data_IF_655756905871
#
_entry.id   IF_655756905871
#
_cell.length_a   1.000
_cell.length_b   1.000
_cell.length_c   1.000
_cell.angle_alpha   90.00
_cell.angle_beta   90.00
_cell.angle_gamma   90.00
#
_symmetry.space_group_name_H-M   'P 1'
#
loop_
_entity.id
_entity.type
_entity.pdbx_description
1 polymer ?
#
# COMPACT_ATOMS: atom_id res chain seq x y z
N UNK A 1 4.65 46.29 11.01
CA UNK A 1 5.77 45.09 10.29
C UNK A 1 5.00 44.29 9.22
N UNK A 2 6.00 44.46 7.90
CA UNK A 2 5.65 43.63 6.98
C UNK A 2 6.17 42.38 7.48
N UNK A 3 4.81 41.36 7.08
CA UNK A 3 5.70 40.31 7.84
C UNK A 3 6.58 38.94 6.84
N UNK A 4 7.62 38.47 7.10
CA UNK A 4 8.58 38.07 5.95
C UNK A 4 8.84 36.75 5.93
N UNK A 5 8.80 35.63 5.43
CA UNK A 5 9.06 34.02 5.68
C UNK A 5 9.74 33.49 4.80
N UNK A 6 9.94 32.45 4.93
CA UNK A 6 10.75 31.37 3.75
C UNK A 6 9.83 29.87 3.64
N UNK A 7 9.83 29.72 2.94
CA UNK A 7 9.62 29.36 2.27
C UNK A 7 10.32 27.60 1.66
N UNK A 8 10.47 26.54 1.57
CA UNK A 8 11.03 25.43 1.29
C UNK A 8 10.24 24.92 0.76
N UNK A 9 10.86 24.37 -0.80
CA UNK A 9 10.14 23.35 -1.91
C UNK A 9 10.92 22.38 -2.10
N UNK A 10 10.32 21.72 -2.55
CA UNK A 10 11.13 20.31 -3.31
C UNK A 10 11.53 20.80 -4.36
N UNK A 11 12.59 20.30 -4.93
CA UNK A 11 13.05 20.90 -6.39
C UNK A 11 12.12 19.76 -7.13
N UNK A 12 12.01 19.70 -8.78
CA UNK A 12 11.45 19.22 -9.50
C UNK A 12 11.79 17.82 -9.50
N UNK A 13 13.52 18.16 -9.51
CA UNK A 13 14.21 16.44 -9.51
C UNK A 13 14.48 15.66 -8.38
N UNK A 14 13.81 16.61 -7.66
CA UNK A 14 13.62 16.34 -5.62
C UNK A 14 15.43 15.43 -5.29
N UNK A 15 16.48 16.43 -5.74
CA UNK A 15 17.34 16.60 -5.20
C UNK A 15 18.08 17.14 -3.93
N UNK A 16 16.54 17.99 -3.80
CA UNK A 16 16.80 18.66 -2.55
C UNK A 16 15.98 19.91 -2.13
N UNK A 17 16.18 20.63 -1.54
CA UNK A 17 15.46 21.78 -1.07
C UNK A 17 15.75 22.78 -1.92
N UNK A 18 14.41 23.95 -2.08
CA UNK A 18 14.88 25.23 -3.02
C UNK A 18 13.97 26.12 -1.66
N UNK A 19 14.99 27.36 -1.59
CA UNK A 19 14.26 28.22 -1.15
C UNK A 19 13.51 29.67 -1.25
N UNK A 20 12.57 29.78 -0.88
CA UNK A 20 11.73 31.02 -1.23
C UNK A 20 11.37 31.90 -0.70
N UNK A 21 12.61 33.87 -0.50
CA UNK A 21 12.03 34.50 0.46
C UNK A 21 10.78 34.93 -0.19
N UNK A 22 10.03 34.78 0.84
CA UNK A 22 8.50 35.98 0.46
C UNK A 22 8.68 37.09 1.42
N UNK A 23 7.67 38.57 1.14
CA UNK A 23 7.12 39.04 1.90
C UNK A 23 6.24 39.94 1.26
N UNK A 24 5.40 39.71 2.27
CA UNK A 24 3.85 40.31 2.30
C UNK A 24 3.69 41.72 2.59
N UNK A 25 3.38 42.32 1.68
CA UNK A 25 3.15 43.91 1.77
C UNK A 25 1.85 44.28 2.50
N UNK A 26 2.13 45.31 3.49
CA UNK A 26 1.08 46.23 3.70
C UNK A 26 0.60 46.99 3.27
N UNK A 27 -0.43 46.22 2.72
CA UNK A 27 -1.20 47.03 2.23
C UNK A 27 -2.31 46.89 3.08
N UNK A 28 -3.37 48.33 2.75
CA UNK A 28 -5.09 48.17 3.23
C UNK A 28 -5.87 47.38 2.44
N UNK A 29 -5.62 46.11 2.37
CA UNK A 29 -5.98 45.47 1.54
C UNK A 29 -7.54 45.35 2.13
N UNK A 30 -8.53 45.21 1.22
CA UNK A 30 -10.17 44.80 1.40
C UNK A 30 -10.30 43.12 1.63
N UNK A 31 -9.77 42.49 2.59
CA UNK A 31 -9.36 41.32 3.21
C UNK A 31 -11.17 40.29 2.36
N UNK A 32 -12.12 41.16 2.62
CA UNK A 32 -13.28 40.49 1.58
C UNK A 32 -12.85 39.74 0.32
N UNK A 33 -12.45 41.12 -0.38
CA UNK A 33 -12.06 40.77 -1.65
C UNK A 33 -10.90 40.03 -2.28
N UNK A 34 -9.83 40.14 -1.28
CA UNK A 34 -8.91 39.09 -1.02
C UNK A 34 -9.13 37.92 -1.02
N UNK A 35 -9.78 37.65 -0.09
CA UNK A 35 -10.36 36.34 0.15
C UNK A 35 -11.43 35.22 -1.16
N UNK A 36 -12.08 36.24 -1.84
CA UNK A 36 -12.35 36.07 -2.93
C UNK A 36 -11.51 35.46 -4.06
N UNK A 37 -10.71 36.46 -4.27
CA UNK A 37 -9.46 36.36 -5.35
C UNK A 37 -8.46 35.22 -4.69
N UNK A 38 -8.21 34.71 -3.98
CA UNK A 38 -7.56 33.83 -3.48
C UNK A 38 -8.53 32.33 -3.37
N UNK A 39 -9.59 32.51 -3.45
CA UNK A 39 -10.91 31.22 -3.49
C UNK A 39 -10.69 31.17 -5.10
N UNK A 40 -10.79 32.07 -6.18
CA UNK A 40 -10.87 31.60 -7.75
C UNK A 40 -9.74 31.27 -8.10
N UNK A 41 -8.59 31.67 -7.55
CA UNK A 41 -7.44 31.15 -7.78
C UNK A 41 -7.02 29.62 -7.39
N UNK A 42 -7.84 29.22 -6.12
CA UNK A 42 -7.60 28.15 -5.50
C UNK A 42 -8.29 26.99 -6.21
N UNK A 43 -9.47 27.50 -6.93
CA UNK A 43 -10.76 26.76 -8.06
C UNK A 43 -9.97 26.59 -9.17
N UNK A 44 -8.79 27.76 -9.79
CA UNK A 44 -8.73 27.50 -11.41
C UNK A 44 -7.62 26.69 -10.92
N UNK A 45 -6.82 26.49 -10.03
CA UNK A 45 -5.00 25.62 -9.59
C UNK A 45 -6.09 24.54 -9.60
N UNK A 46 -6.97 24.41 -9.25
CA UNK A 46 -7.32 22.57 -8.97
C UNK A 46 -7.95 22.30 -10.30
N UNK A 47 -8.78 23.08 -10.77
CA UNK A 47 -9.19 22.55 -12.73
C UNK A 47 -8.73 22.26 -13.30
N UNK A 48 -7.10 22.93 -13.22
CA UNK A 48 -6.21 22.42 -14.31
C UNK A 48 -5.93 21.44 -14.17
N UNK A 49 -5.04 20.77 -12.70
CA UNK A 49 -5.22 19.58 -12.16
C UNK A 49 -5.66 19.05 -12.45
N UNK A 50 -6.85 18.88 -12.28
CA UNK A 50 -8.14 17.89 -12.56
C UNK A 50 -8.20 16.92 -14.57
N UNK A 51 -7.78 18.61 -14.91
CA UNK A 51 -7.92 19.03 -16.13
C UNK A 51 -6.78 17.66 -16.93
N UNK A 52 -5.25 18.12 -16.03
CA UNK A 52 -3.76 17.11 -16.49
C UNK A 52 -4.38 15.61 -16.36
N UNK A 53 -5.26 15.23 -15.62
CA UNK A 53 -5.77 13.62 -15.62
C UNK A 53 -4.82 12.99 -14.93
N UNK A 54 -4.15 14.21 -13.60
CA UNK A 54 -3.22 13.47 -12.63
C UNK A 54 -4.22 11.97 -11.52
N UNK A 55 -3.48 11.78 -10.87
CA UNK A 55 -4.09 11.00 -9.74
C UNK A 55 -4.85 12.14 -8.45
N UNK A 56 -5.82 11.65 -7.56
CA UNK A 56 -6.49 12.40 -7.13
C UNK A 56 -7.52 13.48 -7.99
N UNK A 57 -8.29 12.62 -8.84
CA UNK A 57 -9.06 13.85 -9.34
C UNK A 57 -10.24 13.79 -8.31
N UNK A 58 -10.45 12.95 -7.48
CA UNK A 58 -11.70 13.09 -6.51
C UNK A 58 -11.76 14.01 -5.68
N UNK A 59 -10.30 14.21 -5.12
CA UNK A 59 -9.79 15.52 -4.49
C UNK A 59 -10.07 16.48 -4.82
N UNK A 60 -9.09 16.84 -6.01
CA UNK A 60 -9.42 17.74 -6.95
C UNK A 60 -10.91 18.53 -7.22
N UNK A 61 -11.92 17.64 -7.48
CA UNK A 61 -13.29 18.12 -7.35
C UNK A 61 -13.52 18.21 -5.79
N UNK A 62 -13.53 17.80 -5.02
CA UNK A 62 -13.60 18.25 -3.67
C UNK A 62 -13.33 19.43 -3.30
N UNK A 63 -11.99 19.62 -3.52
CA UNK A 63 -11.30 21.30 -3.62
C UNK A 63 -12.47 22.64 -4.14
N UNK A 64 -12.30 22.07 -5.05
CA UNK A 64 -13.47 22.85 -6.59
C UNK A 64 -14.76 23.03 -5.34
N UNK A 65 -14.91 22.74 -4.78
CA UNK A 65 -16.83 22.50 -4.63
C UNK A 65 -16.83 23.14 -3.31
N UNK A 66 -15.76 22.85 -2.13
CA UNK A 66 -15.36 23.43 -1.20
C UNK A 66 -15.04 25.31 -1.62
N UNK A 67 -13.94 25.51 -2.39
CA UNK A 67 -13.74 26.76 -2.68
C UNK A 67 -15.19 27.33 -3.09
N UNK A 68 -15.91 26.76 -4.05
CA UNK A 68 -16.65 27.53 -4.46
C UNK A 68 -17.93 27.24 -3.71
N UNK A 69 -18.49 26.56 -2.56
CA UNK A 69 -19.03 27.03 -1.42
C UNK A 69 -18.32 28.29 -0.49
N UNK A 70 -17.59 28.17 -0.38
CA UNK A 70 -16.88 29.65 0.44
C UNK A 70 -16.98 30.52 -0.28
N UNK A 71 -16.67 30.74 -1.58
CA UNK A 71 -16.91 31.82 -2.70
C UNK A 71 -18.50 32.45 -2.65
N UNK A 72 -19.40 31.46 -2.03
CA UNK A 72 -20.94 31.30 -2.51
C UNK A 72 -21.35 32.50 -1.24
N UNK A 73 -20.68 32.07 -0.22
CA UNK A 73 -20.82 32.70 1.01
C UNK A 73 -20.15 34.66 1.05
N UNK A 74 -19.32 34.66 0.06
CA UNK A 74 -19.26 36.32 -0.14
C UNK A 74 -19.82 37.14 -0.88
N UNK A 75 -19.98 38.48 0.18
CA UNK A 75 -21.21 39.35 -0.86
C UNK A 75 -21.15 39.44 -2.59
N UNK A 76 -21.81 39.63 -3.27
CA UNK A 76 -21.48 40.12 -4.88
C UNK A 76 -20.62 41.25 -5.13
N UNK A 77 -20.66 42.16 -4.53
CA UNK A 77 -20.02 43.46 -5.00
C UNK A 77 -18.34 43.36 -4.69
N UNK A 78 -17.81 42.21 -3.61
CA UNK A 78 -16.74 41.40 -3.54
C UNK A 78 -16.27 40.11 -4.37
N UNK A 79 -17.22 39.54 -5.14
CA UNK A 79 -16.39 38.81 -6.12
C UNK A 79 -16.18 38.97 -7.60
N UNK A 80 -16.22 40.03 -7.78
CA UNK A 80 -16.30 40.75 -9.30
C UNK A 80 -16.11 39.36 -9.99
N UNK A 81 -16.42 40.41 -11.42
CA UNK A 81 -16.83 39.09 -12.66
C UNK A 81 -16.12 37.64 -12.47
N UNK A 82 -17.66 36.86 -12.31
CA UNK A 82 -16.97 35.46 -12.28
C UNK A 82 -17.32 34.91 -13.71
N UNK A 83 -16.74 34.64 -14.92
CA UNK A 83 -17.09 33.89 -16.13
C UNK A 83 -16.26 32.96 -15.88
N UNK A 84 -16.72 32.20 -14.57
CA UNK A 84 -16.14 30.49 -14.26
C UNK A 84 -17.83 30.08 -15.28
N UNK A 85 -16.89 29.46 -16.25
CA UNK A 85 -17.59 28.48 -17.49
C UNK A 85 -18.77 27.94 -16.58
N UNK A 86 -20.24 28.40 -16.68
CA UNK A 86 -21.31 27.54 -16.14
C UNK A 86 -21.72 26.17 -16.44
N UNK A 87 -20.82 25.52 -17.32
CA UNK A 87 -20.79 24.28 -17.87
C UNK A 87 -20.02 23.12 -17.57
N UNK A 88 -19.79 23.70 -15.81
CA UNK A 88 -19.03 22.70 -15.03
C UNK A 88 -20.22 22.12 -14.05
N UNK A 89 -21.35 23.02 -13.59
CA UNK A 89 -22.20 22.65 -12.68
C UNK A 89 -23.38 21.91 -13.33
N UNK A 90 -23.46 21.58 -14.88
CA UNK A 90 -24.54 21.05 -15.72
C UNK A 90 -24.28 19.30 -15.53
N UNK A 91 -23.00 18.99 -15.59
CA UNK A 91 -22.54 17.39 -15.22
C UNK A 91 -22.91 17.08 -14.04
N UNK A 92 -23.84 17.76 -13.39
CA UNK A 92 -23.81 17.08 -11.87
C UNK A 92 -24.97 15.46 -12.15
N UNK A 93 -25.14 15.36 -13.10
CA UNK A 93 -26.18 14.21 -12.78
C UNK A 93 -26.02 12.57 -13.56
N UNK A 94 -24.25 12.64 -14.21
CA UNK A 94 -24.04 11.55 -15.08
C UNK A 94 -22.96 10.63 -14.95
N UNK A 95 -22.55 10.59 -13.43
CA UNK A 95 -21.83 9.82 -13.49
C UNK A 95 -21.89 9.16 -11.87
N UNK A 96 -22.47 8.48 -11.91
CA UNK A 96 -22.81 7.28 -10.96
C UNK A 96 -21.33 6.42 -10.80
N UNK A 97 -20.85 6.39 -11.84
CA UNK A 97 -19.61 5.06 -12.09
C UNK A 97 -18.38 6.45 -11.10
N UNK A 98 -18.61 7.35 -11.41
CA UNK A 98 -17.56 8.21 -10.91
C UNK A 98 -17.55 8.67 -9.35
N UNK A 99 -19.27 8.81 -8.88
CA UNK A 99 -19.03 8.52 -7.48
C UNK A 99 -18.86 6.75 -6.95
N UNK A 100 -19.13 6.23 -7.56
CA UNK A 100 -18.36 4.53 -7.47
C UNK A 100 -16.90 4.46 -7.10
N UNK A 101 -16.12 5.27 -8.03
CA UNK A 101 -15.33 5.08 -8.61
C UNK A 101 -14.79 5.92 -7.32
N UNK A 102 -14.87 7.38 -6.88
CA UNK A 102 -14.49 8.00 -5.31
C UNK A 102 -14.79 7.23 -4.65
N UNK A 103 -15.97 6.60 -4.05
CA UNK A 103 -15.84 5.88 -2.89
C UNK A 103 -14.87 4.71 -2.73
N UNK A 104 -14.68 3.95 -3.67
CA UNK A 104 -13.80 2.27 -4.08
C UNK A 104 -11.77 3.04 -4.22
N UNK A 105 -11.96 4.54 -4.31
CA UNK A 105 -10.53 4.66 -5.04
C UNK A 105 -9.89 5.69 -3.36
N UNK A 106 -10.75 5.17 -2.45
CA UNK A 106 -9.97 6.00 -0.86
C UNK A 106 -10.17 7.49 -1.29
N UNK A 107 -10.67 8.42 -1.95
CA UNK A 107 -10.97 9.80 -1.64
C UNK A 107 -12.23 10.17 -0.98
N UNK A 108 -12.78 8.96 -0.84
CA UNK A 108 -14.17 9.47 0.25
C UNK A 108 -13.74 9.27 2.00
N UNK A 109 -13.14 7.72 1.83
CA UNK A 109 -12.22 7.55 3.55
C UNK A 109 -11.79 8.75 3.78
N UNK A 110 -10.58 9.16 2.91
CA UNK A 110 -9.63 10.25 3.04
C UNK A 110 -10.41 11.63 3.28
N UNK A 111 -11.73 12.17 2.65
CA UNK A 111 -12.40 13.34 3.08
C UNK A 111 -12.89 13.03 4.25
N UNK A 112 -13.87 11.42 4.42
CA UNK A 112 -14.17 11.05 5.60
C UNK A 112 -13.25 11.48 6.92
N UNK A 113 -11.95 10.75 6.82
CA UNK A 113 -11.01 11.30 7.94
C UNK A 113 -10.50 12.27 8.36
N UNK A 114 -10.91 13.20 7.14
CA UNK A 114 -10.46 14.53 6.96
C UNK A 114 -11.75 15.33 7.80
N UNK A 115 -12.99 14.54 8.50
CA UNK A 115 -14.10 15.10 8.20
C UNK A 115 -14.54 16.23 7.85
N UNK A 116 -14.00 16.51 6.44
CA UNK A 116 -14.69 17.99 5.67
C UNK A 116 -15.86 17.53 5.16
N UNK A 117 -16.37 16.12 4.36
CA UNK A 117 -17.74 16.14 4.22
C UNK A 117 -19.09 16.27 5.10
N UNK A 118 -18.89 15.90 6.09
CA UNK A 118 -19.86 15.67 7.65
C UNK A 118 -20.15 17.03 7.94
N UNK A 119 -19.42 18.06 7.68
CA UNK A 119 -19.53 19.83 7.75
C UNK A 119 -20.07 20.35 6.58
N UNK A 120 -20.44 19.23 5.02
CA UNK A 120 -20.74 19.91 4.01
C UNK A 120 -22.09 19.72 3.94
N UNK A 121 -22.90 18.24 4.35
CA UNK A 121 -24.16 18.24 4.47
C UNK A 121 -24.97 18.63 5.11
N UNK A 122 -24.39 19.61 6.11
CA UNK A 122 -25.73 20.23 6.93
C UNK A 122 -26.55 21.08 5.45
N UNK A 123 -27.78 20.07 5.86
CA UNK A 123 -29.12 20.66 5.00
C UNK A 123 -29.48 21.84 5.31
N UNK A 124 -29.71 22.53 3.97
CA UNK A 124 -30.57 23.69 3.73
C UNK A 124 -31.83 23.23 4.41
N UNK A 125 -32.28 22.76 4.97
CA UNK A 125 -33.86 22.57 5.85
C UNK A 125 -33.29 23.88 6.91
N UNK A 126 -33.80 25.16 7.15
CA UNK A 126 -33.93 26.22 7.71
C UNK A 126 -34.09 25.60 9.06
N UNK A 127 -33.38 25.74 10.23
CA UNK A 127 -33.63 25.61 11.85
C UNK A 127 -34.44 24.54 12.34
N UNK A 128 -33.15 24.20 12.68
CA UNK A 128 -33.21 23.59 14.60
C UNK A 128 -31.80 23.74 14.63
N UNK A 129 -30.96 24.54 15.85
CA UNK A 129 -29.66 24.29 15.86
C UNK A 129 -29.79 22.92 16.42
N UNK A 130 -28.76 22.13 16.00
CA UNK A 130 -29.18 20.85 16.42
C UNK A 130 -28.46 20.75 18.01
N UNK A 131 -29.25 19.99 18.74
CA UNK A 131 -29.34 19.61 19.53
C UNK A 131 -27.88 18.82 20.25
N UNK A 132 -26.75 19.60 20.84
CA UNK A 132 -26.01 19.05 21.30
C UNK A 132 -25.73 17.65 22.11
N UNK A 133 -25.53 16.62 21.22
CA UNK A 133 -25.49 15.16 21.82
C UNK A 133 -24.44 15.11 22.21
N UNK A 134 -24.62 15.04 23.30
CA UNK A 134 -23.69 13.81 24.56
C UNK A 134 -23.18 12.93 23.77
N UNK A 135 -21.52 12.82 23.18
CA UNK A 135 -20.58 11.94 22.71
C UNK A 135 -20.89 10.76 23.76
N UNK A 136 -21.23 10.83 25.34
CA UNK A 136 -21.37 9.67 26.24
C UNK A 136 -22.84 8.82 25.76
N UNK A 137 -23.61 9.76 24.72
CA UNK A 137 -25.13 9.11 24.47
C UNK A 137 -25.44 8.44 23.33
N UNK A 138 -24.17 8.53 22.61
CA UNK A 138 -23.96 7.86 21.02
C UNK A 138 -24.21 6.35 21.60
N UNK A 139 -24.81 5.12 21.16
CA UNK A 139 -24.38 4.18 21.46
C UNK A 139 -23.52 4.19 19.97
N UNK A 140 -22.73 3.56 20.36
CA UNK A 140 -21.85 2.76 19.29
C UNK A 140 -22.51 1.36 18.64
N UNK A 141 -21.96 1.22 17.64
CA UNK A 141 -22.40 -0.25 16.96
C UNK A 141 -21.72 -1.14 17.44
N UNK A 142 -22.27 -2.04 18.53
CA UNK A 142 -21.71 -3.50 19.47
C UNK A 142 -21.99 -4.27 18.06
N UNK A 143 -20.55 -4.76 17.75
CA UNK A 143 -20.23 -5.73 17.34
C UNK A 143 -20.24 -6.75 17.91
N UNK A 144 -21.12 -8.09 18.04
CA UNK A 144 -21.42 -9.05 18.68
C UNK A 144 -19.77 -10.05 18.33
N UNK A 145 -19.11 -9.87 19.68
CA UNK A 145 -18.00 -10.90 19.57
C UNK A 145 -18.18 -12.09 18.92
N UNK A 146 -17.44 -12.82 17.83
CA UNK A 146 -17.78 -14.05 17.44
C UNK A 146 -16.78 -14.82 18.75
N UNK A 147 -17.51 -15.76 19.08
CA UNK A 147 -17.18 -17.06 19.76
C UNK A 147 -16.17 -18.25 18.67
N UNK A 148 -14.91 -17.60 18.34
CA UNK A 148 -14.48 -18.55 17.35
C UNK A 148 -13.88 -20.13 17.64
N UNK A 149 -14.09 -20.29 19.38
CA UNK A 149 -13.39 -21.15 20.22
C UNK A 149 -15.59 -22.17 20.19
N UNK A 150 -15.68 -21.65 19.93
CA UNK A 150 -17.38 -22.64 19.17
C UNK A 150 -17.42 -22.38 17.96
N UNK A 151 -16.48 -22.23 17.16
CA UNK A 151 -16.46 -22.63 14.95
C UNK A 151 -15.13 -23.74 15.20
N UNK A 152 -14.33 -23.82 16.01
CA UNK A 152 -13.31 -24.76 15.53
C UNK A 152 -13.68 -26.16 16.40
N UNK A 153 -13.81 -26.83 15.50
CA UNK A 153 -13.64 -28.45 15.90
C UNK A 153 -12.43 -29.17 16.90
N UNK A 154 -12.90 -29.03 18.37
CA UNK A 154 -12.07 -29.36 19.24
C UNK A 154 -11.77 -30.67 19.56
N UNK A 155 -12.66 -31.17 18.16
CA UNK A 155 -12.16 -32.95 18.50
C UNK A 155 -11.14 -33.42 17.65
N UNK A 156 -10.62 -32.19 16.45
CA UNK A 156 -9.19 -32.59 16.03
C UNK A 156 -8.67 -31.94 16.80
N UNK A 157 -7.51 -33.12 17.10
CA UNK A 157 -6.47 -32.36 17.72
C UNK A 157 -5.30 -31.64 16.28
N UNK A 158 -5.23 -30.24 16.31
CA UNK A 158 -4.90 -28.99 15.75
C UNK A 158 -3.31 -29.39 15.71
N UNK A 159 -2.67 -30.06 14.47
CA UNK A 159 -1.53 -30.16 14.36
C UNK A 159 -0.61 -28.85 13.58
N UNK A 160 -0.19 -28.32 13.91
CA UNK A 160 0.25 -27.10 13.31
C UNK A 160 1.29 -27.39 12.56
N UNK A 161 1.32 -26.50 11.21
CA UNK A 161 1.98 -26.69 9.62
C UNK A 161 3.84 -27.13 10.20
N UNK A 162 4.61 -27.46 10.04
CA UNK A 162 6.28 -27.77 10.23
C UNK A 162 7.00 -26.62 10.17
N UNK A 163 6.21 -26.06 9.52
CA UNK A 163 7.32 -24.62 8.64
C UNK A 163 6.74 -23.69 10.49
N UNK A 164 6.19 -23.91 10.85
CA UNK A 164 5.46 -22.54 11.99
C UNK A 164 6.84 -22.58 12.61
N UNK A 165 7.66 -24.16 13.11
CA UNK A 165 8.55 -23.81 14.25
C UNK A 165 10.02 -23.06 13.67
N UNK A 166 9.84 -22.77 12.27
CA UNK A 166 11.02 -21.95 10.95
C UNK A 166 10.47 -20.37 12.02
N UNK A 167 8.97 -20.01 12.05
CA UNK A 167 8.94 -18.43 12.16
C UNK A 167 8.77 -17.77 13.63
N UNK A 168 9.41 -16.82 13.68
CA UNK A 168 9.67 -16.42 15.07
C UNK A 168 7.66 -15.52 15.10
N UNK A 169 8.26 -15.52 16.50
CA UNK A 169 6.82 -15.51 17.21
C UNK A 169 6.29 -13.77 16.79
N UNK A 170 7.45 -13.16 16.82
CA UNK A 170 6.86 -11.51 16.24
C UNK A 170 6.45 -10.81 15.12
N UNK A 171 6.47 -12.21 13.89
CA UNK A 171 6.28 -11.87 12.71
C UNK A 171 4.91 -12.86 12.50
N UNK A 172 4.43 -11.78 11.22
CA UNK A 172 2.86 -12.31 10.32
C UNK A 172 3.37 -13.73 9.35
N UNK A 173 2.69 -14.66 9.33
CA UNK A 173 2.79 -15.44 8.68
C UNK A 173 1.48 -16.19 8.04
N UNK A 174 1.69 -16.56 6.95
CA UNK A 174 0.42 -17.46 5.71
C UNK A 174 0.67 -18.24 5.58
N UNK A 175 0.35 -19.24 5.77
CA UNK A 175 0.49 -21.27 5.52
C UNK A 175 -0.44 -21.71 4.47
N UNK A 176 0.19 -22.07 3.72
CA UNK A 176 -0.61 -22.80 2.30
C UNK A 176 -0.25 -24.72 2.88
N UNK A 177 -1.28 -24.97 2.63
CA UNK A 177 -1.21 -26.81 3.20
C UNK A 177 -0.47 -27.31 1.67
N UNK A 178 -0.23 -27.05 0.66
CA UNK A 178 0.62 -27.17 -0.34
C UNK A 178 0.91 -26.01 -1.37
N UNK A 179 1.89 -26.40 -2.78
CA UNK A 179 2.62 -25.30 -3.29
C UNK A 179 0.94 -25.03 -4.30
N UNK A 180 0.32 -25.65 -4.90
CA UNK A 180 -0.68 -25.15 -5.65
C UNK A 180 -1.88 -24.56 -5.09
N UNK A 181 -1.90 -24.65 -3.56
CA UNK A 181 -2.65 -23.58 -2.94
C UNK A 181 -2.18 -22.29 -2.83
N UNK A 182 -1.14 -22.22 -3.05
CA UNK A 182 -0.44 -20.89 -2.61
C UNK A 182 -0.51 -20.41 -4.36
N UNK A 183 -0.22 -21.15 -5.53
CA UNK A 183 -0.66 -20.92 -6.71
C UNK A 183 -1.97 -20.15 -7.31
N UNK A 184 -3.18 -21.01 -6.69
CA UNK A 184 -4.50 -20.90 -6.73
C UNK A 184 -4.94 -19.37 -6.17
N UNK A 185 -4.49 -19.18 -4.85
CA UNK A 185 -4.63 -17.91 -4.67
C UNK A 185 -3.78 -16.51 -5.02
N UNK A 186 -2.57 -16.66 -5.81
CA UNK A 186 -1.79 -15.81 -6.60
C UNK A 186 -2.65 -15.30 -7.60
N UNK A 187 -3.47 -16.61 -8.73
CA UNK A 187 -4.20 -16.68 -9.62
C UNK A 187 -5.26 -15.82 -9.56
N UNK A 188 -6.55 -16.56 -8.63
CA UNK A 188 -7.72 -15.45 -7.99
C UNK A 188 -7.11 -13.81 -7.87
N UNK A 189 -6.13 -13.83 -6.71
CA UNK A 189 -5.89 -12.10 -6.58
C UNK A 189 -5.28 -11.56 -7.46
N UNK A 190 -4.70 -12.08 -8.80
CA UNK A 190 -4.50 -10.75 -9.94
C UNK A 190 -5.78 -10.77 -10.55
N UNK A 191 -6.25 -12.02 -11.05
CA UNK A 191 -7.67 -11.80 -11.71
C UNK A 191 -8.80 -11.18 -10.91
N UNK A 192 -9.28 -11.23 -9.80
CA UNK A 192 -10.51 -10.68 -8.78
C UNK A 192 -9.75 -9.58 -7.87
N UNK A 193 -8.79 -9.88 -7.06
CA UNK A 193 -8.45 -9.41 -6.13
C UNK A 193 -7.74 -7.70 -6.51
N UNK A 194 -6.67 -8.03 -7.05
CA UNK A 194 -5.39 -6.49 -7.66
C UNK A 194 -6.79 -5.35 -8.11
N UNK A 195 -7.39 -5.90 -8.99
CA UNK A 195 -8.73 -4.94 -9.54
C UNK A 195 -9.27 -4.20 -8.65
N UNK A 196 -9.69 -5.05 -7.70
CA UNK A 196 -10.75 -4.51 -6.65
C UNK A 196 -9.84 -3.30 -5.79
N UNK A 197 -8.52 -4.00 -5.38
CA UNK A 197 -7.53 -3.16 -4.38
C UNK A 197 -6.99 -2.53 -5.15
N UNK A 198 -7.01 -1.72 -6.41
CA UNK A 198 -6.65 -0.91 -7.09
C UNK A 198 -7.74 0.55 -7.01
N UNK A 199 -8.97 0.06 -7.12
CA UNK A 199 -10.21 0.77 -6.96
C UNK A 199 -10.03 1.44 -5.37
N UNK A 200 -9.84 0.51 -4.12
CA UNK A 200 -9.70 1.06 -3.02
C UNK A 200 -8.90 2.02 -2.36
N UNK A 201 -7.55 1.75 -3.21
CA UNK A 201 -6.15 2.43 -3.30
C UNK A 201 -6.64 3.92 -3.83
N UNK A 202 -5.93 5.25 -2.74
CA UNK A 202 -5.85 6.38 -3.42
C UNK A 202 -4.77 6.59 -4.88
N UNK A 203 -3.99 5.75 -4.64
CA UNK A 203 -2.93 5.83 -6.44
C UNK A 203 -3.22 3.96 -6.81
N UNK A 204 -4.31 4.51 -7.98
CA UNK A 204 -4.55 3.01 -8.53
C UNK A 204 -3.29 2.62 -9.93
N UNK A 205 -2.06 2.76 -9.33
CA UNK A 205 -0.98 2.32 -10.39
C UNK A 205 -0.53 1.24 -9.09
N UNK A 206 -0.27 0.14 -10.57
CA UNK A 206 0.41 -0.80 -10.25
C UNK A 206 1.38 -0.87 -9.93
N UNK A 207 1.81 -1.03 -8.25
CA UNK A 207 2.75 -1.47 -7.84
C UNK A 207 3.92 -2.43 -8.30
N UNK A 208 3.27 -3.03 -9.10
CA UNK A 208 4.25 -4.39 -9.44
C UNK A 208 4.43 -5.18 -8.25
N UNK A 209 3.65 -5.52 -7.22
CA UNK A 209 4.28 -5.89 -5.90
C UNK A 209 4.59 -7.00 -6.10
N UNK A 210 3.94 -7.96 -6.87
CA UNK A 210 4.26 -9.50 -6.99
C UNK A 210 5.79 -9.35 -7.95
N UNK A 211 5.37 -9.14 -9.29
CA UNK A 211 6.49 -8.83 -10.19
C UNK A 211 8.34 -8.54 -9.03
N UNK A 212 8.14 -7.37 -8.62
CA UNK A 212 8.91 -7.47 -7.80
C UNK A 212 9.65 -8.05 -6.77
N UNK A 213 8.89 -8.75 -5.93
CA UNK A 213 8.67 -9.57 -4.79
C UNK A 213 9.61 -10.91 -5.67
N UNK A 214 8.67 -11.60 -7.00
CA UNK A 214 9.12 -12.73 -7.56
C UNK A 214 11.01 -12.80 -8.11
N UNK A 215 10.96 -11.54 -8.70
CA UNK A 215 12.34 -10.88 -9.45
C UNK A 215 13.52 -10.83 -7.63
N UNK A 216 13.12 -10.08 -7.10
CA UNK A 216 13.92 -9.82 -6.01
C UNK A 216 14.20 -11.01 -5.00
N UNK A 217 13.35 -12.22 -5.33
CA UNK A 217 13.64 -13.34 -4.60
C UNK A 217 14.24 -14.48 -5.32
N UNK A 218 14.31 -14.10 -6.60
CA UNK A 218 14.84 -15.13 -7.68
C UNK A 218 14.03 -16.58 -7.56
N UNK A 219 12.57 -16.05 -7.54
CA UNK A 219 11.55 -16.90 -7.93
C UNK A 219 10.41 -16.76 -8.91
N UNK A 220 10.67 -16.85 -10.11
CA UNK A 220 9.45 -16.81 -10.80
C UNK A 220 8.91 -17.98 -11.11
N UNK A 221 7.64 -17.44 -11.04
CA UNK A 221 6.51 -18.38 -11.37
C UNK A 221 6.24 -18.69 -13.03
N UNK A 222 6.48 -19.07 -13.29
CA UNK A 222 6.87 -19.61 -14.94
C UNK A 222 6.50 -21.04 -14.69
N UNK A 223 6.07 -21.56 -16.22
CA UNK A 223 4.89 -22.68 -15.98
C UNK A 223 5.87 -23.76 -15.76
N UNK A 224 7.32 -23.86 -15.44
CA UNK A 224 8.56 -24.83 -15.17
C UNK A 224 8.01 -25.08 -13.78
N UNK A 225 8.24 -23.94 -12.87
CA UNK A 225 8.18 -23.69 -11.50
C UNK A 225 6.45 -24.35 -10.76
N UNK A 226 5.97 -24.00 -11.89
CA UNK A 226 4.58 -24.43 -11.13
C UNK A 226 4.12 -26.35 -11.38
N UNK A 227 5.05 -26.68 -12.22
CA UNK A 227 5.04 -28.12 -12.79
C UNK A 227 5.72 -28.64 -11.50
N UNK A 228 7.10 -27.92 -11.55
CA UNK A 228 7.93 -28.63 -10.51
C UNK A 228 7.77 -28.79 -8.95
N UNK A 229 7.29 -27.28 -8.94
CA UNK A 229 6.91 -26.88 -7.31
C UNK A 229 5.40 -27.78 -7.02
N UNK A 230 4.99 -28.03 -7.34
CA UNK A 230 3.36 -29.31 -7.05
C UNK A 230 4.20 -30.63 -6.25
N UNK A 231 5.17 -30.89 -7.14
CA UNK A 231 5.84 -32.56 -7.03
C UNK A 231 7.16 -32.12 -5.73
N UNK A 232 7.67 -31.07 -5.72
CA UNK A 232 8.56 -31.38 -4.97
C UNK A 232 8.71 -30.59 -3.70
N UNK A 233 6.83 -29.38 -3.46
CA UNK A 233 6.87 -29.44 -2.54
C UNK A 233 5.68 -29.60 -1.70
N UNK A 234 6.05 -30.00 -0.45
CA UNK A 234 4.82 -30.30 0.36
C UNK A 234 3.79 -29.05 1.05
N UNK A 235 4.41 -27.78 1.43
CA UNK A 235 3.55 -26.76 1.99
C UNK A 235 4.51 -25.73 1.89
N UNK A 236 3.82 -24.72 2.14
CA UNK A 236 4.81 -23.10 1.77
C UNK A 236 4.17 -22.61 3.30
N UNK A 237 4.90 -21.68 3.57
CA UNK A 237 5.05 -20.45 4.67
C UNK A 237 5.31 -18.99 3.87
N UNK A 238 4.65 -18.31 4.03
CA UNK A 238 5.65 -16.80 3.73
C UNK A 238 5.33 -15.82 4.71
N UNK A 239 6.47 -15.50 4.96
CA UNK A 239 6.26 -14.84 6.71
C UNK A 239 7.40 -13.64 6.56
N UNK A 240 7.30 -12.27 7.28
CA UNK A 240 7.97 -10.99 7.41
C UNK A 240 7.24 -10.39 8.37
N UNK A 241 8.58 -8.84 8.74
CA UNK A 241 8.11 -8.40 10.14
C UNK A 241 7.38 -7.38 9.60
N UNK A 242 6.53 -6.61 8.22
CA UNK A 242 5.72 -6.06 8.33
C UNK A 242 4.93 -6.38 6.90
N UNK A 243 3.52 -6.29 6.89
CA UNK A 243 2.72 -7.14 5.59
C UNK A 243 2.84 -5.78 5.06
N UNK A 244 3.25 -4.48 5.01
CA UNK A 244 3.51 -3.85 3.82
C UNK A 244 3.81 -3.75 2.60
N UNK A 245 3.31 -4.75 2.14
CA UNK A 245 4.51 -5.22 0.93
C UNK A 245 4.75 -4.50 -0.32
N UNK A 246 3.55 -3.27 -0.65
CA UNK A 246 3.63 -2.49 -1.43
C UNK A 246 4.85 -1.80 -1.16
N UNK A 247 5.13 -1.08 0.01
CA UNK A 247 6.31 0.03 0.11
C UNK A 247 7.59 -0.76 0.39
N UNK A 248 7.99 -1.68 0.25
CA UNK A 248 8.54 -3.02 0.52
C UNK A 248 9.05 -2.76 1.67
N UNK A 249 9.13 -4.66 1.98
CA UNK A 249 9.43 -5.57 3.30
C UNK A 249 10.42 -6.23 3.32
N UNK A 250 10.54 -6.80 4.14
CA UNK A 250 11.42 -8.28 4.57
C UNK A 250 10.16 -9.16 3.89
N UNK A 251 10.97 -10.08 3.29
CA UNK A 251 9.59 -11.25 2.77
C UNK A 251 10.58 -12.64 2.71
N UNK A 252 10.22 -13.78 3.42
CA UNK A 252 10.74 -14.84 3.39
C UNK A 252 9.90 -15.78 2.89
N UNK A 253 10.22 -17.04 2.24
CA UNK A 253 9.29 -18.12 1.22
C UNK A 253 9.91 -19.32 2.32
N UNK A 254 9.12 -20.01 3.20
CA UNK A 254 9.66 -21.30 3.32
C UNK A 254 9.15 -22.39 2.48
N UNK A 255 9.59 -23.13 2.45
CA UNK A 255 9.12 -24.45 1.50
C UNK A 255 9.60 -25.94 2.16
N UNK A 256 8.49 -26.72 2.57
CA UNK A 256 8.48 -27.37 3.34
C UNK A 256 8.97 -29.09 2.11
N UNK A 257 9.92 -29.34 2.01
CA UNK A 257 10.59 -29.99 0.30
C UNK A 257 9.95 -31.74 0.46
N UNK A 258 9.64 -31.99 -0.62
CA UNK A 258 9.42 -33.52 -0.05
C UNK A 258 11.06 -34.06 -0.69
N UNK A 259 11.28 -33.37 -1.28
CA UNK A 259 12.88 -33.96 -1.45
C UNK A 259 13.93 -32.52 -1.70
N UNK A 260 14.44 -32.21 -0.68
CA UNK A 260 15.10 -30.84 -0.26
C UNK A 260 16.60 -30.85 -1.18
N UNK A 261 16.89 -31.71 -1.73
CA UNK A 261 18.10 -31.94 -3.08
C UNK A 261 17.56 -31.77 -3.97
N UNK A 262 16.62 -31.86 -4.40
CA UNK A 262 16.08 -31.73 -6.05
C UNK A 262 15.47 -30.34 -5.91
N UNK A 263 14.32 -30.20 -4.57
CA UNK A 263 13.98 -28.60 -5.03
C UNK A 263 15.40 -27.36 -4.68
N UNK A 264 16.76 -28.04 -3.91
CA UNK A 264 17.80 -26.93 -3.93
C UNK A 264 18.45 -26.60 -5.11
N UNK A 265 18.68 -27.99 -5.81
CA UNK A 265 19.13 -27.87 -7.28
C UNK A 265 17.85 -26.93 -8.50
N UNK A 266 16.74 -27.31 -8.18
CA UNK A 266 16.13 -26.62 -9.05
C UNK A 266 16.12 -25.30 -9.29
N UNK A 267 16.40 -24.57 -7.35
CA UNK A 267 16.41 -23.20 -7.33
C UNK A 267 17.66 -22.59 -7.63
N UNK A 268 18.39 -23.19 -7.28
CA UNK A 268 20.12 -23.00 -7.87
C UNK A 268 20.14 -22.65 -9.66
N UNK A 269 19.43 -23.47 -10.16
CA UNK A 269 19.24 -23.34 -11.42
C UNK A 269 18.92 -22.30 -12.05
N UNK A 270 18.09 -21.64 -11.51
CA UNK A 270 16.70 -20.79 -11.48
C UNK A 270 17.94 -19.28 -11.59
N UNK A 271 18.87 -19.52 -9.86
CA UNK A 271 19.91 -18.18 -10.26
C UNK A 271 20.68 -18.47 -10.70
N UNK A 272 20.96 -19.07 -11.29
CA UNK A 272 22.21 -19.25 -12.81
C UNK A 272 21.37 -18.86 -13.84
N UNK A 273 20.50 -18.86 -14.21
CA UNK A 273 19.88 -18.37 -15.29
C UNK A 273 19.96 -16.92 -14.59
N UNK A 274 19.20 -15.99 -13.85
CA UNK A 274 19.28 -15.00 -13.31
C UNK A 274 21.03 -13.87 -13.98
N UNK A 275 21.45 -14.66 -13.29
CA UNK A 275 22.96 -14.35 -13.26
C UNK A 275 23.30 -14.24 -14.51
N UNK A 276 23.10 -15.08 -15.78
CA UNK A 276 23.52 -15.13 -16.90
C UNK A 276 22.57 -14.18 -17.60
N UNK A 277 21.44 -13.73 -17.44
CA UNK A 277 20.49 -12.92 -17.84
C UNK A 277 20.40 -11.38 -17.44
N UNK A 278 20.58 -11.10 -16.47
CA UNK A 278 20.45 -9.95 -15.66
C UNK A 278 22.07 -9.39 -15.45
N UNK A 279 21.84 -8.16 -16.60
CA UNK A 279 22.82 -6.63 -16.41
C UNK A 279 22.30 -5.62 -15.95
N UNK A 280 23.50 -5.05 -14.64
CA UNK A 280 24.77 -5.76 -14.75
C UNK A 280 24.04 -6.83 -13.49
N UNK A 281 25.27 -8.21 -14.29
CA UNK A 281 24.88 -9.05 -13.17
C UNK A 281 25.41 -9.24 -11.80
N UNK A 282 24.04 -9.65 -10.98
CA UNK A 282 24.21 -9.76 -9.01
C UNK A 282 25.07 -10.22 -9.02
N UNK A 283 26.19 -9.73 -7.78
CA UNK A 283 26.73 -10.21 -7.29
C UNK A 283 26.69 -11.42 -5.80
N UNK A 284 27.56 -12.09 -6.32
CA UNK A 284 27.17 -13.61 -5.56
C UNK A 284 27.87 -13.73 -4.28
N UNK A 285 27.24 -14.40 -2.99
CA UNK A 285 28.46 -14.47 -1.74
C UNK A 285 27.50 -15.80 -1.51
N UNK A 286 28.55 -15.96 -0.81
CA UNK A 286 28.64 -17.43 0.32
C UNK A 286 28.96 -16.72 2.03
N UNK A 287 27.91 -17.67 2.71
CA UNK A 287 28.25 -18.00 4.50
C UNK A 287 27.76 -18.69 5.03
N UNK A 288 28.07 -18.52 6.25
CA UNK A 288 27.10 -19.67 7.79
C UNK A 288 26.81 -19.10 8.62
N UNK A 289 25.15 -18.88 8.47
CA UNK A 289 24.70 -18.36 10.01
C UNK A 289 24.24 -19.98 10.92
N UNK A 290 25.08 -19.83 11.86
CA UNK A 290 24.45 -20.86 12.95
C UNK A 290 24.80 -22.80 12.64
N UNK A 291 25.92 -22.69 11.93
CA UNK A 291 26.64 -23.80 11.21
C UNK A 291 25.42 -23.80 9.71
N UNK A 292 24.61 -23.36 9.17
CA UNK A 292 23.78 -23.45 8.33
C UNK A 292 24.44 -23.09 7.21
N UNK A 293 24.84 -23.07 6.17
CA UNK A 293 25.23 -22.73 4.60
C UNK A 293 24.09 -22.16 3.90
N UNK A 294 24.75 -20.52 3.41
CA UNK A 294 23.27 -20.00 2.51
C UNK A 294 24.33 -19.20 1.12
N UNK A 295 23.26 -18.86 0.14
CA UNK A 295 24.07 -18.05 -0.85
C UNK A 295 23.03 -17.46 -1.29
N UNK A 296 23.54 -16.44 -1.61
CA UNK A 296 23.02 -15.03 -1.98
C UNK A 296 23.37 -14.34 -3.08
N UNK A 297 22.46 -13.88 -3.81
CA UNK A 297 22.51 -12.82 -4.97
C UNK A 297 22.05 -11.52 -4.27
N UNK A 298 22.60 -10.88 -5.05
CA UNK A 298 22.29 -9.11 -4.46
C UNK A 298 23.19 -7.94 -6.08
N UNK A 299 22.16 -6.93 -6.34
CA UNK A 299 22.12 -5.86 -7.15
C UNK A 299 22.44 -4.80 -6.40
N UNK A 300 23.00 -3.62 -7.20
CA UNK A 300 23.75 -2.53 -6.16
C UNK A 300 22.08 -1.81 -5.69
N UNK A 301 20.75 -1.78 -6.76
CA UNK A 301 19.59 -0.51 -6.27
C UNK A 301 18.67 -2.10 -5.76
N UNK A 302 19.22 -3.34 -5.35
CA UNK A 302 17.96 -4.20 -4.97
C UNK A 302 17.50 -4.73 -5.35
N UNK A 303 17.08 -4.71 -6.77
CA UNK A 303 15.88 -5.42 -7.61
C UNK A 303 15.60 -6.77 -7.23
N UNK A 304 17.27 -7.10 -7.10
CA UNK A 304 17.81 -8.72 -6.80
C UNK A 304 18.50 -8.13 -5.55
N UNK A 305 18.01 -9.27 -4.29
CA UNK A 305 18.29 -9.43 -2.83
C UNK A 305 17.60 -10.86 -2.58
N UNK A 306 18.23 -12.11 -2.80
CA UNK A 306 18.07 -13.21 -2.58
C UNK A 306 18.94 -13.86 -1.65
N UNK A 307 18.54 -14.58 -0.64
CA UNK A 307 19.06 -15.41 0.44
C UNK A 307 18.69 -16.53 0.49
N UNK A 308 19.38 -17.90 -0.23
CA UNK A 308 18.84 -19.19 0.08
C UNK A 308 19.83 -20.10 0.94
N UNK A 309 18.69 -20.38 1.59
CA UNK A 309 19.40 -21.90 2.69
C UNK A 309 18.68 -23.04 2.70
N UNK A 310 19.28 -24.05 3.18
CA UNK A 310 18.73 -25.40 3.21
C UNK A 310 18.97 -26.16 4.78
N UNK A 311 17.69 -26.01 5.48
CA UNK A 311 18.39 -26.32 6.83
C UNK A 311 17.26 -28.15 6.98
N UNK A 312 17.60 -29.72 7.04
CA UNK A 312 17.02 -30.34 6.25
C UNK A 312 15.78 -30.41 5.46
N UNK A 313 14.55 -30.44 5.87
CA UNK A 313 13.48 -30.43 4.92
C UNK A 313 13.00 -29.37 4.80
N UNK A 314 13.50 -28.06 5.25
CA UNK A 314 13.26 -26.78 4.84
C UNK A 314 14.12 -25.88 4.01
N UNK A 315 13.21 -25.40 3.02
CA UNK A 315 14.20 -24.37 2.26
C UNK A 315 13.75 -23.16 2.46
N UNK A 316 14.77 -22.41 2.98
CA UNK A 316 14.41 -20.46 3.00
C UNK A 316 15.07 -20.10 2.20
N UNK A 317 13.82 -18.95 1.78
CA UNK A 317 14.34 -17.84 0.30
C UNK A 317 13.70 -16.45 1.17
N UNK A 318 14.81 -15.79 0.83
CA UNK A 318 14.30 -14.41 1.59
C UNK A 318 14.94 -13.07 0.89
N UNK A 319 14.69 -11.80 0.99
CA UNK A 319 15.24 -10.62 0.33
C UNK A 319 16.01 -10.55 1.69
N UNK A 320 16.00 -10.41 3.01
CA UNK A 320 16.87 -9.81 3.94
C UNK A 320 17.70 -10.55 4.78
N UNK A 321 19.15 -10.84 5.00
CA UNK A 321 20.29 -11.24 5.69
C UNK A 321 19.34 -11.29 7.65
N UNK A 322 19.07 -10.33 7.70
CA UNK A 322 18.83 -9.92 9.04
C UNK A 322 17.45 -11.23 9.12
N UNK A 323 16.36 -11.12 8.07
CA UNK A 323 15.46 -12.55 8.28
C UNK A 323 15.80 -13.71 8.18
N UNK A 324 16.85 -14.11 7.20
CA UNK A 324 17.29 -15.27 7.66
C UNK A 324 17.80 -15.63 8.66
N UNK A 325 18.92 -14.82 9.26
CA UNK A 325 19.42 -15.04 10.29
C UNK A 325 18.32 -15.69 11.96
N UNK A 326 17.07 -14.83 11.67
CA UNK A 326 16.02 -14.67 12.61
C UNK A 326 15.30 -16.08 12.59
N UNK A 327 15.35 -16.20 11.07
CA UNK A 327 14.40 -17.79 11.01
C UNK A 327 15.55 -19.45 11.47
N UNK A 328 16.36 -18.69 11.09
CA UNK A 328 17.55 -19.72 11.55
C UNK A 328 18.19 -19.80 13.19
N UNK A 329 17.78 -18.62 13.61
CA UNK A 329 17.55 -18.63 14.97
C UNK A 329 16.65 -19.66 15.78
N UNK A 330 15.79 -18.61 15.11
CA UNK A 330 14.12 -20.00 15.84
C UNK A 330 14.34 -21.39 15.60
N UNK A 331 14.34 -21.96 14.57
CA UNK A 331 14.81 -23.05 14.07
C UNK A 331 15.84 -23.93 14.77
N UNK A 332 16.94 -23.35 15.18
CA UNK A 332 17.89 -23.81 16.71
C UNK A 332 17.43 -23.88 17.60
N UNK A 333 16.11 -23.27 17.95
CA UNK A 333 15.59 -23.15 19.37
C UNK A 333 16.06 -22.11 20.29
N UNK A 334 16.78 -20.85 19.42
CA UNK A 334 17.35 -19.95 20.06
C UNK A 334 16.44 -18.81 20.28
N UNK A 335 15.65 -18.11 19.67
CA UNK A 335 13.67 -17.16 19.87
C UNK A 335 12.98 -18.50 19.70
N UNK A 336 11.84 -18.08 20.82
CA UNK A 336 10.45 -18.18 20.32
C UNK A 336 9.97 -18.61 19.33
N UNK A 337 9.41 -19.82 18.56
CA UNK A 337 8.77 -19.71 17.06
C UNK A 337 7.00 -18.85 17.71
#
# INVERSE_FOLDING_TARGET
KTPSGILYLPREDWSGMETVKFRIPAAPINQVKAKADYLKSKIAHFIRLRNLNVTGTAWYRHQIQEAEALLKKIPEDNRGSTTLNRNLSSRNNRNNLESTYSLFSGGRAVSENLQIDRQLRISNKKEEEPEDTDIQGIQGITIAEIDWNSRIDTNKAFQPDNLAKAIPHDQHALFFSSFQALLDLIDQSMDQGTPILRLLEDRPEDALTQDRYQQQLCLPLDNLARILGSKLIRSVAVTGSDPYLRTGSDLTILFEAQDADALTAALQLRRQQILLTTKPAPKTSTGKILGVSYESLINEDRSISSFLASHNNTLIVTNSHVQLEQILKTLKGKNQS
#
